data_IF_365664867672
#
_entry.id   IF_365664867672
#
_cell.length_a   1.000
_cell.length_b   1.000
_cell.length_c   1.000
_cell.angle_alpha   90.00
_cell.angle_beta   90.00
_cell.angle_gamma   90.00
#
_symmetry.space_group_name_H-M   'P 1'
#
loop_
_entity.id
_entity.type
_entity.pdbx_description
1 polymer ?
#
# COMPACT_ATOMS: atom_id res chain seq x y z
N UNK A 1 5.02 -5.85 18.65
CA UNK A 1 5.75 -4.30 18.52
C UNK A 1 6.16 -4.14 19.64
N UNK A 2 5.40 -3.81 20.84
CA UNK A 2 5.60 -3.67 21.96
C UNK A 2 7.00 -4.46 22.30
N UNK A 3 7.37 -5.63 22.68
CA UNK A 3 8.60 -6.34 23.17
C UNK A 3 9.41 -5.89 22.38
N UNK A 4 9.60 -5.43 20.98
CA UNK A 4 10.30 -4.96 20.59
C UNK A 4 11.14 -3.52 20.94
N UNK A 5 10.06 -2.83 21.17
CA UNK A 5 10.40 -1.17 21.85
C UNK A 5 10.93 -1.02 23.25
N UNK A 6 10.66 -2.02 24.05
CA UNK A 6 10.72 -2.61 25.72
C UNK A 6 11.99 -2.45 25.66
N UNK A 7 12.53 -4.18 24.19
CA UNK A 7 13.98 -3.98 24.69
C UNK A 7 14.98 -3.77 24.60
N UNK A 8 14.48 -2.58 23.13
CA UNK A 8 15.81 -1.85 22.27
C UNK A 8 15.92 -0.35 22.99
N UNK A 9 14.44 0.07 23.72
CA UNK A 9 14.34 1.89 23.82
C UNK A 9 14.35 1.28 25.43
N UNK A 10 14.46 0.55 26.13
CA UNK A 10 14.08 0.56 27.56
C UNK A 10 13.08 1.19 27.68
N UNK A 11 11.90 1.62 27.03
CA UNK A 11 10.72 2.14 27.68
C UNK A 11 9.44 1.41 28.08
N UNK A 12 9.44 1.76 29.21
CA UNK A 12 8.00 0.87 29.86
C UNK A 12 6.65 1.35 29.35
N UNK A 13 6.09 0.80 28.80
CA UNK A 13 4.79 1.66 27.60
C UNK A 13 3.58 0.92 28.52
N UNK A 14 2.73 1.63 28.65
CA UNK A 14 1.35 0.85 29.06
C UNK A 14 0.83 0.10 28.26
N UNK A 15 0.45 -1.24 28.41
CA UNK A 15 -0.13 -1.93 27.69
C UNK A 15 -1.30 -1.30 27.01
N UNK A 16 -2.13 -0.87 27.12
CA UNK A 16 -3.29 -0.41 26.12
C UNK A 16 -2.90 0.75 25.08
N UNK A 17 -1.40 1.12 24.74
CA UNK A 17 -1.13 1.82 23.74
C UNK A 17 -0.24 1.07 22.40
N UNK A 18 -0.72 1.33 21.52
CA UNK A 18 -0.66 0.09 20.28
C UNK A 18 0.43 1.14 19.50
N UNK A 19 1.74 1.08 19.84
CA UNK A 19 2.69 1.91 18.95
C UNK A 19 3.38 1.50 17.63
N UNK A 20 2.60 0.69 16.94
CA UNK A 20 1.84 0.26 15.61
C UNK A 20 1.68 1.16 14.81
N UNK A 21 0.56 2.30 15.25
CA UNK A 21 0.32 3.50 14.30
C UNK A 21 1.66 4.53 14.55
N UNK A 22 2.33 4.64 15.24
CA UNK A 22 3.58 5.62 15.83
C UNK A 22 4.32 5.44 14.68
N UNK A 23 4.72 4.10 14.96
CA UNK A 23 6.09 3.58 14.12
C UNK A 23 5.48 3.39 12.64
N UNK A 24 4.46 3.05 12.44
CA UNK A 24 4.21 3.29 10.77
C UNK A 24 4.20 5.21 10.39
N UNK A 25 3.48 5.53 11.15
CA UNK A 25 4.09 7.12 11.24
C UNK A 25 5.66 7.65 10.67
N UNK A 26 6.27 7.13 11.64
CA UNK A 26 7.92 7.45 11.83
C UNK A 26 8.28 6.77 10.25
N UNK A 27 7.85 5.87 10.13
CA UNK A 27 8.63 4.86 8.67
C UNK A 27 8.17 5.66 7.53
N UNK A 28 7.30 6.56 7.63
CA UNK A 28 6.62 7.01 6.58
C UNK A 28 7.00 8.43 6.10
N UNK A 29 7.62 8.84 7.13
CA UNK A 29 8.32 10.85 6.68
C UNK A 29 9.44 10.27 5.58
N UNK A 30 10.12 9.82 5.99
CA UNK A 30 11.27 9.83 4.33
C UNK A 30 10.72 9.59 3.24
N UNK A 31 9.62 8.41 3.03
CA UNK A 31 8.48 8.53 2.37
C UNK A 31 7.68 8.98 1.49
N UNK A 32 7.55 10.19 2.55
CA UNK A 32 6.72 11.75 2.17
C UNK A 32 7.74 12.73 1.48
N UNK A 33 8.74 12.85 1.71
CA UNK A 33 10.07 13.71 1.18
C UNK A 33 10.20 13.59 -0.08
N UNK A 34 9.94 11.74 -0.20
CA UNK A 34 10.34 11.69 -1.85
C UNK A 34 8.90 11.81 -2.81
N UNK A 35 7.70 11.52 -1.89
CA UNK A 35 6.65 11.90 -2.83
C UNK A 35 6.18 13.15 -2.87
N UNK A 36 6.93 14.32 -2.05
CA UNK A 36 6.71 15.75 -2.30
C UNK A 36 7.92 15.99 -3.47
N UNK A 37 9.05 15.36 -3.54
CA UNK A 37 9.98 15.32 -4.73
C UNK A 37 9.42 14.96 -6.42
N UNK A 38 8.84 14.08 -6.30
CA UNK A 38 8.88 13.25 -7.36
C UNK A 38 7.33 13.61 -7.88
N UNK A 39 6.76 13.37 -6.69
CA UNK A 39 4.76 13.99 -7.33
C UNK A 39 4.43 14.96 -7.05
N UNK A 40 2.97 15.31 -7.09
CA UNK A 40 2.53 16.39 -6.99
C UNK A 40 2.21 16.64 -5.34
N UNK A 41 2.68 18.05 -5.25
CA UNK A 41 2.12 18.59 -3.79
C UNK A 41 0.83 18.41 -2.87
N UNK A 42 0.02 18.00 -3.73
CA UNK A 42 -1.58 18.09 -3.59
C UNK A 42 -1.10 16.51 -3.46
N UNK A 43 -0.80 15.63 -4.04
CA UNK A 43 -0.46 14.24 -4.22
C UNK A 43 -0.18 13.72 -2.39
N UNK A 44 1.15 14.44 -2.53
CA UNK A 44 2.04 14.14 -0.72
C UNK A 44 0.99 14.38 0.06
N UNK A 45 0.16 15.68 0.09
CA UNK A 45 -0.83 16.17 1.08
C UNK A 45 -2.04 15.66 1.09
N UNK A 46 -2.69 14.87 0.45
CA UNK A 46 -3.59 14.12 0.52
C UNK A 46 -3.22 12.21 1.32
N UNK A 47 -1.86 11.98 0.66
CA UNK A 47 -1.35 10.80 1.20
C UNK A 47 -0.92 11.09 2.93
N UNK A 48 0.02 12.57 3.16
CA UNK A 48 -0.31 12.72 4.46
C UNK A 48 -1.81 12.31 5.81
N UNK A 49 -2.37 12.78 4.94
CA UNK A 49 -3.56 13.44 5.61
C UNK A 49 -4.18 11.65 5.15
N UNK A 50 -4.54 11.08 4.39
CA UNK A 50 -4.37 9.26 4.32
C UNK A 50 -3.95 8.43 5.97
N UNK A 51 -2.30 8.51 5.49
CA UNK A 51 -1.67 8.18 6.91
C UNK A 51 -1.52 8.57 8.36
N UNK A 52 -2.67 9.59 8.55
CA UNK A 52 -2.55 9.97 9.63
C UNK A 52 -3.96 9.29 10.15
N UNK A 53 -5.02 8.99 9.24
CA UNK A 53 -6.16 8.96 9.35
C UNK A 53 -5.84 7.28 9.65
N UNK A 54 -5.84 6.66 8.71
CA UNK A 54 -4.77 5.16 9.60
C UNK A 54 -4.36 5.26 10.76
N UNK A 55 -3.25 5.82 10.88
CA UNK A 55 -2.16 5.90 12.37
C UNK A 55 -3.08 6.22 13.02
N UNK A 56 -4.08 6.64 13.41
CA UNK A 56 -5.12 6.88 14.17
C UNK A 56 -5.75 6.00 14.47
N UNK A 57 -6.86 5.35 13.25
CA UNK A 57 -7.46 3.93 13.22
C UNK A 57 -6.28 3.25 13.97
N UNK A 58 -5.61 2.83 13.56
CA UNK A 58 -4.49 1.80 14.13
C UNK A 58 -4.26 1.83 15.36
N UNK A 59 -4.31 2.85 15.94
CA UNK A 59 -3.51 3.31 17.38
C UNK A 59 -5.03 2.88 18.18
N UNK A 60 -6.38 3.38 17.87
CA UNK A 60 -7.67 3.09 18.39
C UNK A 60 -7.79 2.25 18.63
N UNK A 61 -8.28 1.33 17.28
CA UNK A 61 -9.14 -0.32 17.12
C UNK A 61 -7.92 -1.21 18.05
N UNK A 62 -8.87 -1.66 19.20
CA UNK A 62 -8.09 -2.55 19.94
C UNK A 62 -8.09 -4.16 19.32
N UNK A 63 -6.60 -4.52 19.06
CA UNK A 63 -6.32 -5.85 18.34
C UNK A 63 -7.48 -7.06 19.51
N UNK A 64 -8.57 -7.98 19.08
CA UNK A 64 -8.91 -8.92 19.47
C UNK A 64 -7.71 -10.32 20.06
N UNK A 65 -8.29 -10.88 21.08
CA UNK A 65 -7.01 -11.56 21.49
C UNK A 65 -7.65 -13.15 20.82
N UNK A 66 -8.82 -12.92 20.21
CA UNK A 66 -8.92 -14.61 19.51
C UNK A 66 -9.31 -13.86 18.37
N UNK A 67 -8.81 -14.64 17.19
CA UNK A 67 -9.09 -14.66 15.75
C UNK A 67 -10.63 -14.86 15.45
N UNK A 68 -10.41 -13.50 14.73
CA UNK A 68 -12.30 -14.35 14.21
C UNK A 68 -12.53 -15.25 12.80
N UNK A 69 -11.32 -15.97 12.56
CA UNK A 69 -11.16 -16.59 11.54
C UNK A 69 -10.07 -18.03 11.81
N UNK A 70 -10.23 -19.17 12.44
CA UNK A 70 -8.93 -19.71 12.64
C UNK A 70 -8.54 -20.19 12.08
N UNK A 71 -8.62 -20.51 10.36
CA UNK A 71 -7.68 -21.13 9.44
C UNK A 71 -6.88 -19.83 8.96
N UNK A 72 -5.33 -19.70 8.82
CA UNK A 72 -5.21 -18.70 8.38
C UNK A 72 -4.70 -18.92 7.25
N UNK A 73 -4.71 -19.49 6.23
CA UNK A 73 -5.31 -19.52 4.21
C UNK A 73 -6.75 -18.60 4.04
N UNK A 74 -8.16 -18.80 4.80
CA UNK A 74 -9.24 -17.78 5.25
C UNK A 74 -8.83 -16.62 5.39
N UNK A 75 -8.62 -16.44 6.65
CA UNK A 75 -8.24 -15.53 7.09
C UNK A 75 -7.01 -14.58 6.34
N UNK A 76 -6.17 -14.71 5.60
CA UNK A 76 -5.24 -14.11 4.48
C UNK A 76 -5.92 -13.67 3.18
N UNK A 77 -6.70 -14.24 2.60
CA UNK A 77 -7.39 -14.53 1.16
C UNK A 77 -8.30 -13.64 2.00
N UNK A 78 -9.22 -13.54 2.75
CA UNK A 78 -10.33 -12.19 3.12
C UNK A 78 -9.80 -11.02 3.89
N UNK A 79 -8.71 -11.30 4.31
CA UNK A 79 -8.22 -9.88 4.44
C UNK A 79 -7.14 -9.20 4.12
N UNK A 80 -6.90 -9.87 2.81
CA UNK A 80 -6.08 -9.45 1.52
C UNK A 80 -7.24 -8.96 0.75
N UNK A 81 -8.40 -8.90 0.40
CA UNK A 81 -9.57 -8.63 -0.28
C UNK A 81 -10.02 -7.47 0.41
N UNK A 82 -10.20 -7.36 1.49
CA UNK A 82 -11.05 -6.18 2.58
C UNK A 82 -10.11 -5.23 2.54
N UNK A 83 -8.50 -5.29 2.68
CA UNK A 83 -7.06 -4.80 2.69
C UNK A 83 -7.22 -4.23 1.28
N UNK A 84 -7.48 -4.86 0.20
CA UNK A 84 -7.52 -3.90 -1.20
C UNK A 84 -8.28 -3.48 -1.73
N UNK A 85 -9.25 -3.49 -0.99
CA UNK A 85 -10.46 -2.68 -1.43
C UNK A 85 -10.58 -1.57 -1.08
N UNK A 86 -10.06 -1.15 0.58
CA UNK A 86 -9.09 0.02 1.12
C UNK A 86 -8.57 0.63 0.31
N UNK A 87 -7.22 0.07 0.16
CA UNK A 87 -6.27 0.36 -0.43
C UNK A 87 -6.41 1.00 -1.78
N UNK A 88 -7.41 -0.22 -2.75
CA UNK A 88 -7.92 0.13 -3.69
C UNK A 88 -8.22 1.94 -4.08
N UNK A 89 -9.72 2.21 -3.42
CA UNK A 89 -10.25 3.15 -3.34
C UNK A 89 -9.25 4.70 -2.95
N UNK A 90 -7.98 4.43 -1.62
CA UNK A 90 -7.20 5.50 -1.47
C UNK A 90 -6.56 5.73 -2.75
N UNK A 91 -6.12 4.89 -3.34
CA UNK A 91 -5.52 5.25 -5.01
C UNK A 91 -5.97 5.39 -5.75
N UNK A 92 -7.47 5.42 -5.47
CA UNK A 92 -8.76 5.75 -6.90
C UNK A 92 -8.39 7.47 -6.15
N UNK A 93 -9.06 7.70 -4.89
CA UNK A 93 -8.87 9.22 -4.61
C UNK A 93 -7.42 9.90 -4.48
N UNK A 94 -6.66 9.50 -5.33
CA UNK A 94 -5.23 10.10 -5.91
C UNK A 94 -4.92 10.66 -4.56
N UNK A 95 -4.63 9.11 -3.47
CA UNK A 95 -3.75 9.10 -2.28
C UNK A 95 -2.93 7.72 -2.05
N UNK A 96 -2.17 8.01 -1.22
CA UNK A 96 -1.02 7.11 -0.71
C UNK A 96 -1.97 6.46 0.26
N UNK A 97 -1.60 5.10 0.67
CA UNK A 97 -2.00 4.45 1.85
C UNK A 97 -0.35 4.48 3.11
N UNK A 98 0.62 4.78 2.13
CA UNK A 98 1.86 5.50 2.88
C UNK A 98 2.65 3.85 2.33
N UNK A 99 4.08 4.15 2.79
CA UNK A 99 5.13 3.05 2.61
C UNK A 99 5.10 2.87 1.30
N UNK A 100 4.97 1.48 0.81
CA UNK A 100 5.28 0.59 -0.45
C UNK A 100 4.25 1.20 -1.45
N UNK A 101 3.02 1.91 -1.23
CA UNK A 101 1.97 2.67 -2.29
C UNK A 101 2.45 3.81 -2.98
N UNK A 102 3.26 4.64 -1.91
CA UNK A 102 3.97 5.38 -2.18
C UNK A 102 5.39 5.18 -3.29
N UNK A 103 5.90 4.41 -3.25
CA UNK A 103 6.61 4.04 -4.55
C UNK A 103 5.89 3.17 -5.73
N UNK A 104 5.10 2.52 -5.14
CA UNK A 104 4.71 1.99 -6.71
C UNK A 104 3.75 3.20 -7.05
N UNK A 105 3.10 4.00 -6.89
CA UNK A 105 2.49 5.06 -7.83
C UNK A 105 3.67 5.70 -7.99
N UNK A 106 4.89 6.20 -7.33
CA UNK A 106 6.04 6.61 -8.47
C UNK A 106 6.66 5.55 -9.53
N UNK A 107 6.69 5.02 -9.32
CA UNK A 107 7.01 3.94 -10.22
C UNK A 107 6.64 3.65 -10.99
N UNK A 108 5.14 3.33 -11.03
CA UNK A 108 4.14 3.69 -12.29
C UNK A 108 3.74 4.74 -13.17
N UNK A 109 4.10 5.63 -12.16
CA UNK A 109 4.50 7.12 -12.99
C UNK A 109 5.65 7.43 -13.88
N UNK A 110 6.72 6.95 -13.20
CA UNK A 110 8.15 6.75 -14.14
C UNK A 110 7.80 5.93 -15.38
N UNK A 111 7.20 4.13 -15.16
CA UNK A 111 7.39 3.09 -16.24
C UNK A 111 5.64 2.93 -16.35
N UNK A 112 5.13 3.00 -17.36
CA UNK A 112 3.70 2.57 -18.18
C UNK A 112 3.63 1.52 -18.14
N UNK A 113 4.29 0.84 -17.98
CA UNK A 113 4.01 -0.91 -17.47
C UNK A 113 4.03 -1.24 -16.63
N UNK A 114 4.43 -0.61 -15.60
CA UNK A 114 4.40 -1.16 -14.01
C UNK A 114 3.01 -0.41 -13.29
N UNK A 115 2.35 -1.31 -12.71
CA UNK A 115 1.26 -1.16 -11.89
C UNK A 115 1.56 -1.26 -10.02
N UNK A 116 1.01 -0.37 -9.89
CA UNK A 116 1.12 0.35 -8.38
C UNK A 116 1.12 -1.66 -7.72
N UNK A 117 -0.23 -2.64 -8.02
CA UNK A 117 0.43 -3.73 -7.17
C UNK A 117 1.74 -5.28 -7.70
N UNK A 118 1.91 -4.50 -9.04
CA UNK A 118 2.79 -5.43 -9.64
C UNK A 118 4.24 -5.34 -8.73
N UNK A 119 4.64 -3.31 -8.18
CA UNK A 119 5.48 -3.25 -7.19
C UNK A 119 5.31 -3.76 -6.13
N UNK A 120 4.14 -3.69 -5.46
CA UNK A 120 3.71 -4.29 -4.23
C UNK A 120 4.72 -5.64 -3.79
N UNK A 121 4.00 -6.45 -5.20
CA UNK A 121 4.65 -7.74 -5.17
C UNK A 121 5.65 -7.87 -5.32
N UNK A 122 6.39 -7.48 -6.06
CA UNK A 122 7.74 -7.42 -5.67
C UNK A 122 8.47 -6.90 -4.45
N UNK A 123 8.20 -5.69 -3.84
CA UNK A 123 8.53 -5.60 -2.55
C UNK A 123 8.55 -6.75 -1.99
N UNK A 124 7.33 -7.07 -1.67
CA UNK A 124 6.79 -7.54 -0.68
C UNK A 124 7.48 -9.31 -1.18
N UNK A 125 7.97 -9.48 -1.86
CA UNK A 125 8.60 -10.83 -2.40
C UNK A 125 9.94 -10.22 -1.90
N UNK A 126 10.98 -9.63 -1.62
CA UNK A 126 11.88 -8.90 -1.10
C UNK A 126 11.77 -9.38 0.32
N UNK A 127 11.07 -8.42 0.78
CA UNK A 127 10.30 -8.75 2.21
C UNK A 127 10.24 -9.81 2.85
N UNK A 128 9.70 -11.06 2.42
CA UNK A 128 9.04 -11.75 3.14
C UNK A 128 10.61 -13.27 2.50
N UNK A 129 11.10 -12.78 1.77
CA UNK A 129 12.68 -13.56 1.15
C UNK A 129 13.22 -13.41 2.49
N UNK A 130 13.48 -12.50 2.95
CA UNK A 130 14.27 -11.56 4.09
C UNK A 130 13.69 -12.72 5.65
N UNK A 131 12.32 -12.35 5.75
CA UNK A 131 11.26 -13.18 6.63
C UNK A 131 11.43 -14.40 6.73
N UNK A 132 11.73 -15.35 5.23
CA UNK A 132 12.06 -16.52 5.70
C UNK A 132 13.12 -17.19 6.34
N UNK A 133 14.20 -16.56 6.50
CA UNK A 133 14.88 -16.85 7.71
C UNK A 133 14.87 -16.10 9.66
N UNK A 134 13.83 -15.89 9.65
CA UNK A 134 13.61 -15.01 10.68
C UNK A 134 12.51 -15.99 11.39
N UNK A 135 11.14 -16.05 10.37
CA UNK A 135 9.73 -16.88 10.75
C UNK A 135 9.87 -18.09 10.05
N UNK A 136 8.82 -18.89 10.89
CA UNK A 136 8.49 -20.22 10.26
C UNK A 136 7.71 -20.04 8.97
N UNK A 137 7.86 -20.58 7.99
CA UNK A 137 7.49 -20.66 6.44
C UNK A 137 6.32 -20.78 6.12
N UNK A 138 5.55 -21.21 7.19
CA UNK A 138 4.12 -20.88 7.06
C UNK A 138 3.47 -19.67 7.23
N UNK A 139 4.24 -18.70 8.03
CA UNK A 139 3.75 -17.64 8.26
C UNK A 139 4.01 -17.17 6.83
N UNK A 140 5.53 -17.59 6.44
CA UNK A 140 5.85 -16.91 4.92
C UNK A 140 4.73 -16.43 3.99
N UNK A 141 4.71 -17.98 3.86
CA UNK A 141 3.55 -18.45 2.71
C UNK A 141 2.23 -17.85 2.80
N UNK A 142 1.63 -17.66 4.25
CA UNK A 142 0.34 -16.91 4.38
C UNK A 142 0.63 -15.26 3.97
N UNK A 143 1.77 -14.72 4.40
CA UNK A 143 1.80 -13.11 4.22
C UNK A 143 1.73 -13.05 2.52
N UNK A 144 2.43 -14.16 1.69
CA UNK A 144 2.45 -14.08 0.45
C UNK A 144 1.34 -13.90 -0.63
N UNK A 145 0.99 -15.15 0.20
CA UNK A 145 -1.10 -14.86 -0.28
C UNK A 145 -1.92 -13.61 0.07
N UNK A 146 -1.77 -13.32 1.54
CA UNK A 146 -2.25 -11.87 1.52
C UNK A 146 -1.71 -10.83 0.88
N UNK A 147 -0.32 -10.63 0.69
CA UNK A 147 0.43 -9.64 -0.14
C UNK A 147 -0.30 -9.67 -2.08
N UNK A 148 -0.39 -10.74 -2.23
CA UNK A 148 -0.94 -10.74 -3.29
C UNK A 148 -1.99 -10.63 -3.88
N UNK A 149 -3.32 -11.56 -2.86
CA UNK A 149 -4.53 -10.98 -3.04
C UNK A 149 -4.57 -9.91 -2.85
N UNK A 150 -3.99 -8.78 -1.75
CA UNK A 150 -3.98 -7.64 -1.69
C UNK A 150 -3.92 -6.48 -3.26
N UNK A 151 -2.88 -6.83 -3.45
CA UNK A 151 -2.11 -6.68 -5.02
C UNK A 151 -2.91 -6.40 -6.11
N UNK A 152 -3.65 -7.32 -6.02
CA UNK A 152 -4.73 -7.94 -7.45
C UNK A 152 -5.94 -7.36 -7.01
N UNK A 153 -6.65 -6.84 -6.16
CA UNK A 153 -7.66 -6.34 -5.46
C UNK A 153 -7.28 -4.72 -6.18
N UNK A 154 -6.18 -4.54 -5.24
CA UNK A 154 -5.88 -2.83 -5.70
C UNK A 154 -5.62 -2.59 -7.05
N UNK A 155 -4.88 -3.14 -7.93
CA UNK A 155 -4.76 -3.24 -9.05
C UNK A 155 -6.35 -3.33 -9.94
N UNK A 156 -6.94 -3.99 -9.71
CA UNK A 156 -8.45 -3.98 -10.14
C UNK A 156 -9.06 -2.91 -10.03
N UNK A 157 -8.97 -2.65 -9.05
CA UNK A 157 -10.21 -1.27 -8.13
C UNK A 157 -9.35 0.30 -9.09
N UNK A 158 -8.07 -0.08 -8.70
CA UNK A 158 -7.29 1.40 -9.22
C UNK A 158 -6.61 1.46 -10.40
N UNK A 159 -7.93 1.82 -11.30
CA UNK A 159 -8.18 2.05 -13.09
C UNK A 159 -7.34 3.74 -13.44
N UNK A 160 -6.58 3.31 -12.91
CA UNK A 160 -5.42 3.79 -13.79
C UNK A 160 -4.90 4.24 -15.25
N UNK A 161 -4.65 2.96 -15.81
CA UNK A 161 -4.71 2.10 -16.96
C UNK A 161 -5.82 2.45 -17.75
N UNK A 162 -6.32 3.26 -18.17
CA UNK A 162 -7.75 3.32 -18.93
C UNK A 162 -6.63 4.22 -20.06
N UNK A 163 -5.93 2.88 -21.12
CA UNK A 163 -5.87 3.56 -22.19
C UNK A 163 -7.00 4.32 -23.22
N UNK A 164 -7.19 5.59 -23.00
CA UNK A 164 -8.31 6.30 -23.37
C UNK A 164 -8.22 6.38 -24.98
N UNK A 165 -8.06 5.88 -26.13
CA UNK A 165 -8.34 5.80 -27.62
C UNK A 165 -9.77 6.93 -27.57
N UNK A 166 -8.94 8.04 -27.91
CA UNK A 166 -10.10 9.18 -28.91
C UNK A 166 -10.25 8.89 -30.02
N UNK A 167 -11.35 8.90 -30.62
CA UNK A 167 -11.36 8.35 -32.04
C UNK A 167 -11.94 9.78 -32.69
N UNK A 168 -10.98 10.50 -33.34
CA UNK A 168 -11.34 12.58 -33.79
C UNK A 168 -11.84 11.63 -34.85
N UNK A 169 -13.12 11.78 -35.38
CA UNK A 169 -13.76 11.77 -36.60
C UNK A 169 -13.47 13.63 -37.22
N UNK A 170 -12.60 13.55 -38.45
CA UNK A 170 -12.08 15.13 -38.94
C UNK A 170 -12.72 15.33 -40.94
N UNK A 171 -13.20 16.00 -41.11
CA UNK A 171 -13.77 15.96 -42.94
C UNK A 171 -12.59 16.71 -43.62
N UNK A 172 -11.30 17.18 -42.94
CA UNK A 172 -10.48 17.72 -43.35
C UNK A 172 -9.54 16.41 -43.65
N UNK A 173 -8.88 16.17 -44.96
CA UNK A 173 -7.74 15.88 -45.04
C UNK A 173 -6.34 16.38 -44.45
N UNK A 174 -5.89 15.86 -43.59
CA UNK A 174 -4.20 16.69 -43.43
C UNK A 174 -4.44 16.84 -42.16
N UNK A 175 -5.54 16.80 -41.24
CA UNK A 175 -5.17 17.10 -39.81
C UNK A 175 -4.68 15.94 -38.85
N UNK A 176 -4.81 14.47 -39.12
CA UNK A 176 -4.04 13.55 -38.66
C UNK A 176 -1.99 13.67 -38.26
N UNK A 177 -1.81 14.79 -38.94
CA UNK A 177 -0.28 14.75 -38.47
C UNK A 177 0.03 16.09 -37.62
N UNK A 178 -1.03 16.44 -37.21
CA UNK A 178 -0.70 17.98 -36.11
C UNK A 178 -1.69 17.24 -34.67
N UNK A 179 -1.76 15.99 -34.29
CA UNK A 179 -2.01 15.32 -33.53
C UNK A 179 -1.28 14.36 -32.88
N UNK A 180 -0.35 13.99 -33.54
CA UNK A 180 0.99 12.96 -32.71
C UNK A 180 1.72 14.50 -32.34
#
# INVERSE_FOLDING_TARGET
>A
VNWVVINIFGISIPESFNFVGILFFIINIPLFYAAFRILSKEYAIKSLLSVVVITVTLSIIPIPSTPLVNDYLTASIIGGIICGVGGGFILRGRMAGGGQDIIGVCCAQKYPNFSVGKVSIFINLIIYGFCFFIYNIEMVIYSLIFATVYALVVDKIHIRNINMTAMIFTKKTGIAKAVQ
#
